data_IF_406274561573
#
_entry.id   IF_406274561573
#
_cell.length_a   1.000
_cell.length_b   1.000
_cell.length_c   1.000
_cell.angle_alpha   90.00
_cell.angle_beta   90.00
_cell.angle_gamma   90.00
#
_symmetry.space_group_name_H-M   'P 1'
#
loop_
_entity.id
_entity.type
_entity.pdbx_description
1 polymer ?
#
# COMPACT_ATOMS: atom_id res chain seq x y z
N UNK A 1 -30.14 -4.58 -8.96
CA UNK A 1 -30.59 -4.82 -7.63
C UNK A 1 -29.27 -4.43 -7.37
N UNK A 2 -29.46 -3.27 -7.09
CA UNK A 2 -27.89 -2.63 -6.54
C UNK A 2 -27.38 -3.55 -5.42
N UNK A 3 -26.40 -3.84 -5.65
CA UNK A 3 -25.33 -4.44 -4.66
C UNK A 3 -24.84 -3.72 -3.81
N UNK A 4 -25.47 -3.65 -2.41
CA UNK A 4 -24.78 -2.70 -1.34
C UNK A 4 -23.63 -2.74 -1.06
N UNK A 5 -22.52 -2.04 -1.86
CA UNK A 5 -21.32 -2.08 -1.51
C UNK A 5 -20.74 -1.45 -0.30
N UNK A 6 -20.27 -2.36 1.20
CA UNK A 6 -20.84 -1.96 2.35
C UNK A 6 -19.24 -1.57 2.76
N UNK A 7 -18.51 -1.73 1.98
CA UNK A 7 -17.14 -1.60 2.85
C UNK A 7 -15.78 -0.63 2.25
N UNK A 8 -16.34 -0.38 0.96
CA UNK A 8 -15.33 1.06 0.25
C UNK A 8 -15.21 2.66 1.07
N UNK A 9 -14.57 2.90 1.31
CA UNK A 9 -14.22 4.24 2.18
C UNK A 9 -13.71 5.13 1.37
N UNK A 10 -14.29 6.05 2.70
CA UNK A 10 -13.59 7.38 1.98
C UNK A 10 -12.37 8.16 1.98
N UNK A 11 -11.61 8.45 1.73
CA UNK A 11 -10.13 9.64 2.49
C UNK A 11 -10.46 10.65 1.29
N UNK A 12 -10.49 12.01 1.84
CA UNK A 12 -10.49 13.24 1.12
C UNK A 12 -11.39 12.83 0.06
N UNK A 13 -12.47 12.51 -0.10
CA UNK A 13 -13.66 12.76 -1.26
C UNK A 13 -13.27 11.73 -2.38
N UNK A 14 -11.97 10.44 -2.33
CA UNK A 14 -11.57 9.58 -2.95
C UNK A 14 -12.17 8.19 -2.46
N UNK A 15 -12.61 7.86 -3.25
CA UNK A 15 -13.57 5.90 -2.75
C UNK A 15 -12.06 5.20 -3.17
N UNK A 16 -11.99 4.01 -1.99
CA UNK A 16 -11.67 3.55 -2.11
C UNK A 16 -12.52 1.81 -2.09
N UNK A 17 -12.39 1.07 -2.90
CA UNK A 17 -12.64 -0.59 -3.07
C UNK A 17 -14.21 -0.39 -3.85
N UNK A 18 -14.71 0.60 -4.51
CA UNK A 18 -15.81 1.27 -5.37
C UNK A 18 -15.62 1.11 -6.89
N UNK A 19 -15.16 -0.13 -7.27
CA UNK A 19 -14.89 -0.11 -8.73
C UNK A 19 -13.89 0.35 -9.32
N UNK A 20 -13.57 1.51 -9.63
CA UNK A 20 -12.44 2.27 -10.46
C UNK A 20 -11.37 1.61 -9.44
N UNK A 21 -9.87 1.32 -9.91
CA UNK A 21 -8.62 0.96 -8.96
C UNK A 21 -8.06 2.84 -8.83
N UNK A 22 -7.85 3.52 -7.55
CA UNK A 22 -7.02 4.53 -6.99
C UNK A 22 -5.97 4.41 -7.85
N UNK A 23 -5.36 5.46 -8.67
CA UNK A 23 -3.89 5.26 -9.11
C UNK A 23 -2.54 5.76 -8.05
N UNK A 24 -2.01 5.14 -7.46
CA UNK A 24 -0.97 5.59 -6.67
C UNK A 24 0.19 6.03 -7.45
N UNK A 25 0.85 6.77 -7.33
CA UNK A 25 2.17 7.52 -8.22
C UNK A 25 3.45 7.43 -6.88
N UNK A 26 4.50 6.40 -6.86
CA UNK A 26 5.41 6.11 -5.86
C UNK A 26 6.45 7.40 -5.82
N UNK A 27 6.81 7.91 -4.90
CA UNK A 27 7.78 8.60 -4.52
C UNK A 27 8.92 7.48 -4.17
N UNK A 28 10.27 8.18 -4.85
CA UNK A 28 11.00 7.22 -4.17
C UNK A 28 12.65 7.92 -4.84
N UNK A 29 12.71 9.13 -3.99
CA UNK A 29 13.94 9.78 -4.16
C UNK A 29 14.78 9.71 -2.67
N UNK A 30 15.83 10.52 -3.05
CA UNK A 30 16.99 9.79 -1.65
C UNK A 30 16.98 11.07 -1.63
N UNK A 31 16.78 12.27 -1.94
CA UNK A 31 16.74 13.79 -1.47
C UNK A 31 15.57 14.32 -0.90
N UNK A 32 15.64 15.21 0.48
CA UNK A 32 14.12 15.89 1.03
C UNK A 32 13.83 16.75 -0.33
N UNK A 33 14.71 17.53 -1.08
CA UNK A 33 14.18 19.04 -2.13
C UNK A 33 13.19 17.98 -2.74
N UNK A 34 14.41 16.99 -3.73
CA UNK A 34 13.71 16.13 -4.95
C UNK A 34 12.26 15.23 -4.28
N UNK A 35 12.00 15.39 -3.53
CA UNK A 35 10.95 14.57 -2.54
C UNK A 35 9.99 15.74 -2.27
N UNK A 36 10.05 16.25 -1.86
CA UNK A 36 9.05 17.66 -1.94
C UNK A 36 8.32 18.36 -2.72
N UNK A 37 9.54 18.32 -4.09
CA UNK A 37 9.18 19.22 -5.47
C UNK A 37 8.25 18.07 -6.26
N UNK A 38 8.49 16.97 -5.93
CA UNK A 38 7.66 15.34 -6.58
C UNK A 38 6.13 15.52 -5.99
N UNK A 39 6.32 15.89 -5.17
CA UNK A 39 4.96 15.35 -4.31
C UNK A 39 4.42 16.93 -4.54
N UNK A 40 4.55 17.91 -4.43
CA UNK A 40 4.03 18.91 -4.42
C UNK A 40 3.55 18.93 -6.14
N UNK A 41 4.53 18.52 -7.30
CA UNK A 41 4.31 18.31 -8.76
C UNK A 41 3.22 17.57 -8.95
N UNK A 42 3.41 16.50 -7.81
CA UNK A 42 1.95 15.34 -8.40
C UNK A 42 0.66 15.97 -7.95
N UNK A 43 0.57 16.66 -6.51
CA UNK A 43 -0.27 17.43 -6.45
C UNK A 43 -0.81 18.52 -7.05
N UNK A 44 0.08 18.93 -7.59
CA UNK A 44 -0.77 19.78 -8.80
C UNK A 44 -1.20 19.39 -10.24
N UNK A 45 -0.73 17.71 -10.41
CA UNK A 45 -1.21 17.24 -11.39
C UNK A 45 -2.50 16.44 -11.36
N UNK A 46 -3.10 17.11 -9.60
CA UNK A 46 -4.43 16.18 -9.16
C UNK A 46 -4.62 14.70 -8.81
N UNK A 47 -2.94 14.27 -8.83
CA UNK A 47 -3.27 12.33 -8.29
C UNK A 47 -3.64 12.25 -7.36
N UNK A 48 -4.34 11.30 -7.19
CA UNK A 48 -5.62 10.83 -6.52
C UNK A 48 -4.80 10.26 -5.34
N UNK A 49 -3.48 9.55 -4.88
CA UNK A 49 -2.83 8.71 -3.73
C UNK A 49 -1.62 9.16 -4.53
N UNK A 50 -0.62 9.40 -3.59
CA UNK A 50 0.83 9.35 -3.71
C UNK A 50 1.59 8.35 -2.22
N UNK A 51 2.33 7.72 -2.92
CA UNK A 51 3.30 6.71 -1.68
C UNK A 51 4.64 7.66 -1.64
N UNK A 52 4.74 7.88 -0.34
CA UNK A 52 6.37 8.07 -0.58
C UNK A 52 7.20 6.74 0.41
N UNK A 53 7.84 6.34 -0.67
CA UNK A 53 8.76 5.11 -0.31
C UNK A 53 10.13 5.62 0.77
N UNK A 54 9.55 5.47 1.50
CA UNK A 54 10.76 6.13 2.81
C UNK A 54 11.64 5.79 3.34
N UNK A 55 11.85 4.08 2.63
CA UNK A 55 13.07 3.59 2.72
C UNK A 55 14.31 3.93 1.46
N UNK A 56 13.59 4.28 0.94
CA UNK A 56 14.82 5.50 -0.70
C UNK A 56 15.60 6.64 0.11
N UNK A 57 14.69 7.20 1.28
CA UNK A 57 15.12 8.38 1.36
C UNK A 57 16.41 8.21 2.25
N UNK A 58 17.50 9.40 1.92
CA UNK A 58 19.07 9.09 2.54
C UNK A 58 18.73 9.05 3.79
N UNK A 59 17.92 9.65 4.95
CA UNK A 59 17.85 10.23 6.40
C UNK A 59 16.91 9.71 6.86
N UNK A 60 16.21 8.59 6.03
CA UNK A 60 15.31 7.63 6.79
C UNK A 60 15.50 7.12 8.04
N UNK A 61 16.83 7.02 8.58
CA UNK A 61 17.02 6.47 9.89
C UNK A 61 16.97 7.67 11.20
N UNK A 62 16.63 9.16 10.43
CA UNK A 62 16.52 9.99 11.79
C UNK A 62 15.19 10.93 11.86
N UNK A 63 14.57 10.08 12.78
CA UNK A 63 13.34 10.63 12.93
C UNK A 63 12.32 12.31 12.88
N UNK A 64 14.08 12.69 13.22
CA UNK A 64 13.48 14.35 12.88
C UNK A 64 13.63 14.89 11.39
N UNK A 65 14.27 14.28 10.65
CA UNK A 65 14.15 14.31 9.14
C UNK A 65 13.31 14.01 8.27
N UNK A 66 12.84 12.91 8.72
CA UNK A 66 11.56 12.25 8.48
C UNK A 66 10.36 13.39 8.43
N UNK A 67 9.93 13.30 9.90
CA UNK A 67 9.30 14.68 10.91
C UNK A 67 8.96 15.58 9.49
N UNK A 68 10.37 16.60 9.86
CA UNK A 68 10.44 17.57 8.56
C UNK A 68 9.68 17.59 7.36
N UNK A 69 9.91 16.37 6.68
CA UNK A 69 9.66 16.53 5.40
C UNK A 69 8.16 16.29 5.25
N UNK A 70 7.40 15.43 6.53
CA UNK A 70 6.34 14.95 6.84
C UNK A 70 5.16 16.63 7.01
N UNK A 71 5.86 17.48 7.74
CA UNK A 71 5.35 18.93 8.18
C UNK A 71 5.34 20.00 6.85
N UNK A 72 6.11 19.63 6.14
CA UNK A 72 6.50 20.56 4.80
C UNK A 72 5.49 20.16 3.61
N UNK A 73 5.35 18.81 3.69
CA UNK A 73 4.34 18.35 2.20
C UNK A 73 2.87 18.44 2.95
N UNK A 74 2.98 18.07 3.85
CA UNK A 74 1.09 18.22 4.98
C UNK A 74 0.46 19.05 3.70
N UNK A 75 0.82 20.55 3.97
CA UNK A 75 -0.03 21.89 3.51
C UNK A 75 -0.45 21.61 1.63
N UNK A 76 0.16 20.48 1.25
CA UNK A 76 0.13 20.23 -0.40
C UNK A 76 -1.20 19.33 -0.38
N UNK A 77 -1.14 18.49 0.47
CA UNK A 77 -2.49 17.01 0.83
C UNK A 77 -3.32 17.30 0.42
N UNK A 78 -3.93 18.34 1.02
CA UNK A 78 -5.42 18.37 1.22
C UNK A 78 -6.64 17.16 0.62
N UNK A 79 -6.31 17.16 -0.87
CA UNK A 79 -7.33 16.72 -2.03
C UNK A 79 -6.52 15.73 -2.34
N UNK A 80 -5.27 15.22 -2.03
CA UNK A 80 -4.40 13.91 -2.78
C UNK A 80 -4.46 12.72 -0.95
N UNK A 81 -4.72 11.34 -1.39
CA UNK A 81 -4.33 10.57 -0.30
C UNK A 81 -3.19 10.25 -0.19
N UNK A 82 -2.51 10.44 0.86
CA UNK A 82 -0.85 9.60 0.70
C UNK A 82 -0.58 9.08 2.12
N UNK A 83 0.20 7.70 1.50
CA UNK A 83 0.84 6.22 1.75
C UNK A 83 1.85 6.80 2.13
N UNK A 84 2.23 6.72 3.54
CA UNK A 84 3.79 6.39 4.25
C UNK A 84 3.99 4.47 3.60
N UNK A 85 5.40 4.83 3.58
CA UNK A 85 5.62 3.08 3.20
C UNK A 85 7.10 3.05 3.60
N UNK A 86 7.24 2.18 4.44
CA UNK A 86 8.66 1.32 4.68
C UNK A 86 8.63 0.39 3.77
N UNK A 87 9.46 -0.08 2.79
CA UNK A 87 9.91 -1.36 2.03
C UNK A 87 10.91 -1.92 3.41
N UNK A 88 11.34 -3.00 3.16
CA UNK A 88 12.27 -3.99 3.97
C UNK A 88 13.10 -4.22 2.82
N UNK A 89 14.37 -4.65 2.58
CA UNK A 89 15.13 -4.66 1.82
C UNK A 89 14.14 -6.75 1.68
N UNK A 90 14.19 -7.39 2.59
CA UNK A 90 13.41 -8.35 2.16
C UNK A 90 11.86 -8.64 1.16
N UNK A 91 11.56 -7.30 0.91
CA UNK A 91 10.38 -7.42 0.31
C UNK A 91 10.40 -6.48 -0.86
N UNK A 92 12.15 -6.28 -1.65
CA UNK A 92 12.63 -5.44 -2.35
C UNK A 92 12.30 -3.97 -2.44
N UNK A 93 12.72 -3.38 -0.84
CA UNK A 93 12.95 -2.10 -0.51
C UNK A 93 14.39 -1.80 -1.01
N UNK A 94 14.62 -0.80 -0.49
CA UNK A 94 16.00 -0.17 -0.62
C UNK A 94 16.88 -0.53 0.78
N UNK A 95 16.65 -0.43 1.80
CA UNK A 95 17.32 -0.60 3.03
C UNK A 95 16.82 -2.06 4.30
N UNK A 96 18.02 -2.20 4.77
CA UNK A 96 17.14 -2.85 6.13
C UNK A 96 17.08 -1.84 6.90
N UNK A 97 16.17 -2.21 7.91
CA UNK A 97 16.21 -1.44 8.85
C UNK A 97 15.29 -2.66 10.42
N UNK A 98 15.70 -2.36 11.75
CA UNK A 98 14.87 -3.08 12.67
C UNK A 98 13.38 -2.54 12.76
N UNK A 99 12.83 -3.42 12.69
CA UNK A 99 11.49 -3.47 13.51
C UNK A 99 10.65 -2.50 13.92
N UNK A 100 11.82 -1.92 15.27
CA UNK A 100 11.10 -1.07 16.46
C UNK A 100 11.24 0.33 15.62
N UNK A 101 12.23 0.55 14.94
CA UNK A 101 12.49 1.97 13.97
C UNK A 101 11.55 2.05 12.77
N UNK A 102 11.05 0.94 12.41
CA UNK A 102 9.87 1.10 11.43
C UNK A 102 8.72 1.68 12.06
N UNK A 103 8.94 0.77 12.82
CA UNK A 103 7.87 0.89 13.69
C UNK A 103 7.62 2.46 14.43
N UNK A 104 8.69 3.13 15.42
CA UNK A 104 8.78 4.69 15.15
C UNK A 104 8.48 5.90 13.99
N UNK A 105 8.75 5.50 13.14
CA UNK A 105 8.47 6.17 11.58
C UNK A 105 6.96 6.38 11.14
N UNK A 106 6.52 4.77 11.15
CA UNK A 106 5.59 5.18 10.67
C UNK A 106 4.41 5.80 11.87
N UNK A 107 4.56 5.41 13.20
CA UNK A 107 4.30 6.13 14.53
C UNK A 107 4.72 8.00 14.38
N UNK A 108 5.27 8.33 13.52
CA UNK A 108 5.62 9.16 13.53
C UNK A 108 4.81 10.16 12.46
N UNK A 109 4.90 9.13 10.95
CA UNK A 109 3.82 10.00 10.35
C UNK A 109 2.21 9.79 10.79
N UNK A 110 2.08 8.53 11.22
CA UNK A 110 0.22 8.86 11.97
C UNK A 110 0.28 10.00 13.07
N UNK A 111 1.00 10.15 13.62
CA UNK A 111 1.29 11.21 14.88
C UNK A 111 1.77 12.62 13.30
N UNK A 112 2.07 13.37 12.86
CA UNK A 112 1.72 14.32 12.07
C UNK A 112 0.46 14.62 11.40
N UNK A 113 -0.31 13.47 11.47
CA UNK A 113 -1.55 13.90 10.57
C UNK A 113 -1.06 14.42 9.00
N UNK A 114 -0.40 13.98 8.30
CA UNK A 114 0.27 14.22 7.25
C UNK A 114 -0.35 12.30 6.41
N UNK A 115 0.43 11.74 7.16
CA UNK A 115 -0.57 10.43 6.39
C UNK A 115 -1.57 9.90 7.01
N UNK A 116 -2.64 9.57 5.72
CA UNK A 116 -3.49 8.95 5.38
C UNK A 116 -4.00 7.69 5.74
N UNK A 117 -2.68 6.95 5.21
CA UNK A 117 -2.58 5.44 5.16
C UNK A 117 -1.19 5.40 5.70
N UNK A 118 -0.75 3.46 6.11
CA UNK A 118 0.57 3.55 6.18
C UNK A 118 0.55 2.10 5.69
N UNK A 119 1.65 1.37 5.31
CA UNK A 119 2.15 0.31 4.82
C UNK A 119 2.76 -0.65 5.50
N UNK A 120 2.08 -1.71 6.20
CA UNK A 120 2.90 -2.43 7.26
C UNK A 120 2.84 -3.94 6.04
N UNK A 121 4.09 -4.32 6.62
CA UNK A 121 4.74 -5.90 5.83
C UNK A 121 3.91 -6.57 6.85
N UNK A 122 3.59 -7.68 6.76
CA UNK A 122 2.45 -9.23 7.20
C UNK A 122 2.94 -9.93 7.94
N UNK A 123 3.78 -10.23 6.98
CA UNK A 123 4.51 -11.71 7.12
C UNK A 123 6.55 -11.80 7.52
N UNK A 124 6.70 -10.36 8.35
CA UNK A 124 8.38 -10.57 8.48
C UNK A 124 8.26 -11.38 9.79
N UNK A 125 8.64 -10.77 10.94
CA UNK A 125 9.38 -11.29 12.25
C UNK A 125 8.25 -11.55 13.12
N UNK A 126 7.02 -10.79 13.02
CA UNK A 126 6.22 -10.85 13.76
C UNK A 126 4.24 -10.41 12.88
N UNK A 127 3.51 -10.56 13.19
CA UNK A 127 2.47 -10.27 12.66
C UNK A 127 1.97 -9.04 12.89
N UNK A 128 1.72 -7.89 12.31
CA UNK A 128 1.83 -7.39 13.11
C UNK A 128 -0.20 -6.34 13.41
N UNK A 129 -0.70 -7.51 13.87
CA UNK A 129 -2.05 -7.11 14.28
C UNK A 129 -2.40 -6.20 15.12
N UNK A 130 -1.57 -5.63 16.31
CA UNK A 130 -1.58 -5.09 17.23
C UNK A 130 -1.18 -3.69 17.03
N UNK A 131 -0.39 -3.72 15.70
CA UNK A 131 -0.11 -2.31 15.45
C UNK A 131 -0.85 -1.85 14.31
N UNK A 132 -1.34 -2.71 13.07
CA UNK A 132 -2.60 -2.47 12.84
C UNK A 132 -3.77 -1.81 13.33
N UNK A 133 -4.03 -2.20 14.85
CA UNK A 133 -5.04 -1.54 15.50
C UNK A 133 -4.71 -0.48 16.18
N UNK A 134 -3.46 -0.33 17.05
CA UNK A 134 -2.78 1.23 16.98
C UNK A 134 -2.80 2.44 16.25
N UNK A 135 -2.18 1.77 14.77
CA UNK A 135 -2.36 3.04 13.64
C UNK A 135 -4.01 3.32 13.94
N UNK A 136 -4.75 2.68 13.62
CA UNK A 136 -5.87 2.61 12.97
C UNK A 136 -6.46 3.58 14.08
N UNK A 137 -6.46 3.42 15.64
CA UNK A 137 -6.89 3.88 16.56
C UNK A 137 -6.41 5.31 16.43
N UNK A 138 -5.23 5.60 15.56
CA UNK A 138 -4.39 7.13 15.68
C UNK A 138 -5.25 7.59 14.34
N UNK A 139 -6.11 7.09 13.89
CA UNK A 139 -6.91 8.11 12.61
C UNK A 139 -6.60 7.70 11.43
N UNK A 140 -5.08 6.52 10.99
CA UNK A 140 -5.17 6.14 9.94
C UNK A 140 -5.26 5.06 9.33
N UNK A 141 -5.45 4.79 8.15
CA UNK A 141 -5.59 3.35 7.90
C UNK A 141 -4.76 2.44 7.10
N UNK A 142 -4.62 1.00 7.64
CA UNK A 142 -3.69 0.43 6.97
C UNK A 142 -3.83 -0.49 5.99
N UNK A 143 -2.67 -0.45 5.07
CA UNK A 143 -2.19 -1.63 4.22
C UNK A 143 -1.43 -2.68 4.73
N UNK A 144 -2.06 -3.81 5.19
CA UNK A 144 -1.13 -5.03 5.13
C UNK A 144 -0.84 -5.35 4.24
N UNK A 145 0.44 -5.64 3.72
CA UNK A 145 1.61 -6.28 2.51
C UNK A 145 2.19 -7.49 2.69
N UNK A 146 2.41 -8.37 1.68
CA UNK A 146 3.26 -8.88 1.21
C UNK A 146 3.87 -8.94 0.09
N UNK A 147 5.42 -9.14 -0.65
CA UNK A 147 5.56 -8.78 -1.73
C UNK A 147 6.94 -10.11 -1.95
N UNK A 148 6.48 -10.97 -2.92
CA UNK A 148 7.01 -12.11 -3.54
C UNK A 148 8.01 -11.50 -4.60
N UNK A 149 9.66 -11.12 -4.51
CA UNK A 149 9.90 -11.15 -5.27
C UNK A 149 10.80 -12.52 -6.48
N UNK A 150 10.32 -13.83 -6.31
CA UNK A 150 11.33 -14.52 -6.53
C UNK A 150 9.86 -15.18 -7.72
N UNK A 151 8.68 -15.31 -7.02
CA UNK A 151 7.84 -16.58 -7.48
C UNK A 151 6.06 -16.00 -7.48
N UNK A 152 5.58 -16.33 -7.94
CA UNK A 152 4.51 -16.63 -7.69
C UNK A 152 3.47 -17.92 -6.85
N UNK A 153 3.69 -17.70 -5.75
CA UNK A 153 3.34 -18.92 -4.82
C UNK A 153 1.79 -19.90 -5.26
N UNK A 154 1.65 -20.75 -4.71
CA UNK A 154 1.00 -21.85 -4.91
C UNK A 154 -0.48 -21.10 -4.25
N UNK A 155 -1.68 -21.33 -5.26
CA UNK A 155 -2.68 -20.72 -5.14
C UNK A 155 -3.10 -20.84 -3.10
N UNK A 156 -3.04 -21.90 -2.63
CA UNK A 156 -3.62 -22.10 -1.11
C UNK A 156 -2.69 -21.01 -0.57
N UNK A 157 -0.85 -21.24 -1.14
CA UNK A 157 -0.33 -19.59 0.11
C UNK A 157 -0.81 -18.71 -0.41
N UNK A 158 -1.73 -18.36 -1.44
CA UNK A 158 -1.67 -16.87 -2.01
C UNK A 158 -2.98 -16.71 -1.34
N UNK A 159 -4.17 -17.52 -1.32
CA UNK A 159 -5.53 -17.37 -0.83
C UNK A 159 -5.05 -16.94 0.74
N UNK A 160 -4.23 -18.22 1.68
CA UNK A 160 -3.72 -17.98 3.39
C UNK A 160 -3.01 -16.77 3.32
N UNK A 161 -2.49 -16.28 2.34
CA UNK A 161 -1.67 -14.82 2.71
C UNK A 161 -2.82 -13.56 2.82
N UNK A 162 -3.67 -13.99 2.15
CA UNK A 162 -4.63 -12.44 1.96
C UNK A 162 -5.88 -12.74 2.84
N UNK A 163 -6.19 -14.12 3.48
CA UNK A 163 -6.80 -14.14 4.43
C UNK A 163 -6.52 -13.69 6.26
N UNK A 164 -4.96 -14.13 6.07
CA UNK A 164 -4.39 -13.85 7.42
C UNK A 164 -4.53 -12.22 7.11
N UNK A 165 -4.45 -11.89 6.14
CA UNK A 165 -4.57 -9.76 6.43
C UNK A 165 -5.68 -9.18 6.59
N UNK A 166 -6.34 -10.22 6.36
CA UNK A 166 -7.99 -9.62 6.32
C UNK A 166 -8.25 -10.26 8.15
N UNK A 167 -7.93 -11.60 8.49
CA UNK A 167 -7.96 -11.91 10.04
C UNK A 167 -7.30 -10.68 10.91
N UNK A 168 -6.28 -10.42 10.44
CA UNK A 168 -5.03 -9.26 11.15
C UNK A 168 -5.88 -8.29 11.14
N UNK A 169 -6.95 -7.68 10.58
CA UNK A 169 -7.47 -6.33 10.56
C UNK A 169 -7.40 -5.66 9.93
N UNK A 170 -6.87 -5.67 8.63
CA UNK A 170 -5.98 -4.48 7.63
C UNK A 170 -7.64 -4.04 7.11
N UNK A 171 -7.25 -2.98 6.63
CA UNK A 171 -8.26 -1.46 5.95
C UNK A 171 -8.30 -2.16 4.22
N UNK A 172 -7.00 -2.90 4.00
CA UNK A 172 -6.52 -2.82 2.68
C UNK A 172 -5.57 -4.25 3.10
N UNK A 173 -6.34 -5.31 2.16
CA UNK A 173 -4.98 -6.35 1.59
C UNK A 173 -4.24 -6.01 0.81
N UNK A 174 -2.95 -6.06 0.78
CA UNK A 174 -2.05 -6.32 -0.46
C UNK A 174 -1.15 -7.16 -0.72
N UNK A 175 -1.17 -8.06 -2.06
CA UNK A 175 -0.02 -8.68 -2.22
C UNK A 175 0.59 -8.66 -3.81
N UNK A 176 1.71 -8.22 -4.00
CA UNK A 176 2.89 -8.25 -5.04
C UNK A 176 3.36 -9.54 -5.29
N UNK A 177 3.76 -10.26 -6.46
CA UNK A 177 4.50 -11.55 -6.92
C UNK A 177 4.97 -11.30 -8.14
N UNK A 178 6.19 -12.50 -8.14
CA UNK A 178 6.93 -12.38 -10.00
C UNK A 178 6.32 -13.11 -10.53
N UNK A 179 5.52 -12.96 -11.65
CA UNK A 179 5.07 -14.00 -12.20
C UNK A 179 6.14 -14.97 -13.02
N UNK A 180 6.65 -16.01 -13.28
CA UNK A 180 7.26 -17.02 -14.26
C UNK A 180 6.76 -16.78 -15.40
N UNK A 181 4.69 -16.89 -15.57
CA UNK A 181 4.25 -17.62 -16.70
C UNK A 181 3.33 -16.96 -16.68
N UNK A 182 2.17 -16.92 -18.05
CA UNK A 182 0.72 -16.24 -18.29
C UNK A 182 0.13 -16.66 -17.29
N UNK A 183 -0.11 -18.12 -17.09
CA UNK A 183 -0.42 -18.78 -15.64
C UNK A 183 -0.92 -18.35 -14.19
N UNK A 184 0.71 -17.35 -14.39
CA UNK A 184 0.42 -17.17 -12.92
C UNK A 184 -0.23 -15.94 -12.78
N UNK A 185 -0.20 -15.06 -13.91
CA UNK A 185 -0.83 -13.75 -13.95
C UNK A 185 -2.73 -14.44 -13.85
N UNK A 186 -2.68 -15.40 -14.81
CA UNK A 186 -3.97 -15.57 -14.78
C UNK A 186 -4.90 -15.70 -12.98
N UNK A 187 -3.67 -16.97 -12.21
CA UNK A 187 -4.34 -17.62 -10.54
C UNK A 187 -4.22 -16.26 -9.81
N UNK A 188 -3.30 -15.27 -10.01
CA UNK A 188 -3.67 -14.15 -9.04
C UNK A 188 -4.62 -12.92 -9.87
N UNK A 189 -4.91 -13.15 -10.95
CA UNK A 189 -6.32 -12.39 -11.62
C UNK A 189 -7.57 -12.53 -10.63
N UNK A 190 -7.87 -14.32 -11.17
CA UNK A 190 -8.64 -15.17 -9.95
C UNK A 190 -8.97 -14.93 -8.80
N UNK A 191 -7.59 -15.27 -8.32
CA UNK A 191 -7.83 -14.85 -6.74
C UNK A 191 -8.10 -13.59 -6.33
N UNK A 192 -7.79 -12.31 -7.39
CA UNK A 192 -8.30 -11.02 -6.74
C UNK A 192 -9.44 -10.78 -6.57
N UNK A 193 -10.45 -11.61 -7.80
CA UNK A 193 -12.00 -12.15 -7.97
C UNK A 193 -12.39 -12.94 -6.96
N UNK A 194 -12.13 -13.86 -6.14
CA UNK A 194 -12.20 -14.61 -5.63
C UNK A 194 -12.41 -13.66 -4.43
N UNK A 195 -11.11 -13.05 -3.66
CA UNK A 195 -10.75 -12.84 -2.37
C UNK A 195 -12.43 -11.55 -2.33
N UNK A 196 -12.24 -10.38 -3.83
CA UNK A 196 -13.87 -9.94 -3.52
C UNK A 196 -15.36 -10.07 -3.11
N UNK A 197 -15.40 -12.22 -4.18
CA UNK A 197 -16.64 -12.07 -3.82
C UNK A 197 -17.12 -12.55 -2.59
N UNK A 198 -15.40 -13.27 -1.95
CA UNK A 198 -15.41 -14.17 -0.58
C UNK A 198 -15.51 -13.22 0.67
N UNK A 199 -14.94 -12.15 0.16
CA UNK A 199 -14.82 -10.79 1.80
C UNK A 199 -15.29 -9.58 0.79
N UNK A 200 -16.65 -9.57 0.52
CA UNK A 200 -16.66 -7.76 0.04
C UNK A 200 -16.42 -6.92 0.28
N UNK A 201 -16.21 -7.03 2.07
CA UNK A 201 -16.22 -5.84 2.57
C UNK A 201 -13.99 -5.20 2.95
N UNK A 202 -13.67 -6.40 2.15
CA UNK A 202 -11.72 -6.04 2.44
C UNK A 202 -11.90 -5.50 1.07
N UNK A 203 -10.95 -4.31 1.01
CA UNK A 203 -10.38 -4.14 -0.43
C UNK A 203 -8.95 -4.33 -0.56
N UNK A 204 -8.72 -5.18 -1.87
CA UNK A 204 -7.99 -5.90 -1.80
C UNK A 204 -6.92 -5.07 -3.09
N UNK A 205 -5.34 -5.08 -2.96
CA UNK A 205 -4.74 -5.02 -4.20
C UNK A 205 -3.51 -6.13 -4.57
N UNK A 206 -3.85 -6.47 -5.43
CA UNK A 206 -2.71 -7.73 -6.20
C UNK A 206 -2.16 -6.80 -7.53
N UNK A 207 -1.04 -7.12 -7.16
CA UNK A 207 -0.10 -7.31 -8.95
C UNK A 207 0.56 -8.51 -9.10
N UNK A 208 0.64 -9.47 -10.47
CA UNK A 208 1.84 -9.33 -10.90
C UNK A 208 2.68 -7.97 -11.33
N UNK A 209 4.21 -8.71 -10.74
CA UNK A 209 5.25 -7.79 -11.10
C UNK A 209 6.13 -7.63 -12.40
N UNK A 210 6.66 -6.81 -13.12
CA UNK A 210 7.49 -7.06 -14.22
C UNK A 210 6.34 -7.32 -15.58
N UNK A 211 7.55 -7.49 -16.34
CA UNK A 211 6.40 -7.01 -17.90
C UNK A 211 5.30 -8.00 -18.04
N UNK A 212 5.39 -9.25 -17.80
CA UNK A 212 4.39 -10.03 -17.87
C UNK A 212 2.86 -9.55 -17.48
N UNK A 213 3.67 -8.88 -15.88
CA UNK A 213 2.49 -8.67 -14.89
C UNK A 213 1.70 -7.60 -15.26
N UNK A 214 1.52 -6.96 -16.38
CA UNK A 214 1.09 -5.43 -17.07
C UNK A 214 0.11 -5.45 -16.83
N UNK A 215 -1.10 -6.45 -17.26
CA UNK A 215 -2.22 -6.98 -17.89
C UNK A 215 -2.81 -7.23 -16.30
N UNK A 216 -2.35 -7.47 -15.16
CA UNK A 216 -2.50 -7.63 -13.93
C UNK A 216 -3.32 -5.90 -13.01
N UNK A 217 -2.19 -4.88 -13.57
CA UNK A 217 -2.35 -3.25 -13.57
C UNK A 217 -3.48 -2.79 -13.90
N UNK A 218 -3.97 -2.91 -15.53
CA UNK A 218 -4.82 -2.46 -16.14
C UNK A 218 -6.16 -3.40 -16.12
N UNK A 219 -6.10 -4.57 -15.72
CA UNK A 219 -7.14 -5.60 -15.61
C UNK A 219 -7.89 -5.43 -14.29
N UNK A 220 -7.63 -4.20 -12.92
CA UNK A 220 -8.03 -3.94 -11.73
C UNK A 220 -8.99 -3.84 -11.30
N UNK A 221 -9.82 -3.14 -12.37
CA UNK A 221 -11.62 -2.36 -11.88
C UNK A 221 -12.37 -3.97 -12.65
N UNK A 222 -12.00 -4.85 -13.26
CA UNK A 222 -12.31 -6.43 -13.61
C UNK A 222 -12.36 -6.93 -12.44
N UNK A 223 -11.18 -7.08 -12.21
CA UNK A 223 -11.06 -8.05 -11.33
C UNK A 223 -11.25 -7.90 -9.44
N UNK A 224 -11.22 -6.63 -9.45
CA UNK A 224 -11.57 -6.08 -8.06
C UNK A 224 -9.80 -5.48 -7.30
N UNK A 225 -9.18 -5.44 -7.75
CA UNK A 225 -8.11 -4.39 -7.11
C UNK A 225 -8.13 -3.24 -7.16
N UNK A 226 -8.31 -2.39 -5.82
CA UNK A 226 -9.14 -1.38 -5.49
C UNK A 226 -7.90 -0.05 -5.65
N UNK A 227 -6.36 -0.10 -5.88
CA UNK A 227 -5.41 0.39 -5.88
C UNK A 227 -4.62 0.12 -6.96
N UNK A 228 -3.98 0.87 -8.00
CA UNK A 228 -2.94 0.32 -8.97
C UNK A 228 -2.36 1.45 -8.78
N UNK A 229 -0.52 0.77 -9.00
CA UNK A 229 0.59 1.19 -8.73
C UNK A 229 1.33 1.54 -10.26
N UNK A 230 1.43 2.52 -10.21
CA UNK A 230 2.07 3.50 -11.75
C UNK A 230 3.75 4.24 -11.39
#
# INVERSE_FOLDING_TARGET
MEVSMQNAFEIKGIRIGDGKPVICVPVVAPERETIIETIKSLTEQKVQMIEWRVDCFREADDVAAVRAVLDTVKPFLTETIFLFTFRTKQQGGSRRMEEWKILKLNETAAKSGCADMIDLEFFEATKPEKEIRRFQRMGVRVIASHHDFDATPDDRILRMLMEQMQQGGADVAKLAVMPQSADDVVRLLKLTNDMKQKYPTLPVVTMSMGALGVVSRMAGEIFGSCITFG
#
